data_IF_721543000684
#
_entry.id   IF_721543000684
#
_cell.length_a   1.000
_cell.length_b   1.000
_cell.length_c   1.000
_cell.angle_alpha   90.00
_cell.angle_beta   90.00
_cell.angle_gamma   90.00
#
_symmetry.space_group_name_H-M   'P 1'
#
loop_
_entity.id
_entity.type
_entity.pdbx_description
1 polymer ?
#
# COMPACT_ATOMS: atom_id res chain seq x y z
N UNK A 1 13.23 -47.74 -17.60
CA UNK A 1 12.46 -46.81 -17.03
C UNK A 1 12.43 -45.56 -18.09
N UNK A 2 11.19 -45.09 -17.96
CA UNK A 2 11.25 -43.80 -19.04
C UNK A 2 11.29 -42.44 -17.90
N UNK A 3 12.52 -41.85 -18.87
CA UNK A 3 13.06 -40.64 -18.40
C UNK A 3 11.63 -39.37 -17.85
N UNK A 4 10.76 -39.49 -18.62
CA UNK A 4 9.31 -39.03 -18.12
C UNK A 4 9.00 -39.42 -16.76
N UNK A 5 8.72 -40.52 -16.26
CA UNK A 5 8.52 -41.19 -14.53
C UNK A 5 9.00 -39.94 -13.33
N UNK A 6 10.56 -40.29 -13.75
CA UNK A 6 11.88 -39.70 -12.75
C UNK A 6 11.09 -37.66 -12.71
N UNK A 7 10.95 -36.82 -14.43
CA UNK A 7 10.54 -35.86 -14.06
C UNK A 7 9.20 -35.64 -13.47
N UNK A 8 8.40 -36.69 -13.28
CA UNK A 8 6.90 -36.36 -12.89
C UNK A 8 7.14 -36.62 -11.34
N UNK A 9 7.74 -37.31 -10.72
CA UNK A 9 8.18 -37.31 -9.51
C UNK A 9 8.94 -35.94 -8.84
N UNK A 10 9.74 -35.54 -9.89
CA UNK A 10 10.27 -34.38 -9.61
C UNK A 10 9.37 -33.18 -9.64
N UNK A 11 8.55 -32.90 -10.52
CA UNK A 11 7.76 -32.07 -10.23
C UNK A 11 6.89 -32.04 -9.08
N UNK A 12 6.16 -33.09 -9.04
CA UNK A 12 5.62 -33.74 -7.53
C UNK A 12 6.13 -33.26 -6.25
N UNK A 13 7.36 -33.72 -6.08
CA UNK A 13 8.42 -32.91 -5.06
C UNK A 13 8.61 -31.52 -5.60
N UNK A 14 8.42 -30.79 -5.95
CA UNK A 14 8.62 -29.14 -6.46
C UNK A 14 6.89 -28.19 -5.83
N UNK A 15 6.42 -29.19 -6.53
CA UNK A 15 4.64 -28.82 -5.71
C UNK A 15 4.45 -29.09 -4.51
N UNK A 16 4.96 -30.33 -3.89
CA UNK A 16 4.61 -30.33 -2.71
C UNK A 16 6.00 -29.22 -1.83
N UNK A 17 7.01 -28.97 -2.04
CA UNK A 17 7.39 -28.11 -1.48
C UNK A 17 7.11 -26.21 -0.88
N UNK A 18 6.64 -25.80 -2.65
CA UNK A 18 6.18 -24.94 -2.48
C UNK A 18 4.69 -24.59 -1.74
N UNK A 19 4.18 -26.26 -1.69
CA UNK A 19 2.94 -26.16 -0.80
C UNK A 19 3.21 -25.94 0.85
N UNK A 20 4.70 -26.51 0.92
CA UNK A 20 4.99 -26.80 3.01
C UNK A 20 5.36 -25.26 2.75
N UNK A 21 6.15 -24.57 1.64
CA UNK A 21 6.17 -22.79 2.10
C UNK A 21 4.95 -21.69 2.06
N UNK A 22 4.24 -21.78 1.36
CA UNK A 22 3.27 -21.73 1.98
C UNK A 22 2.03 -21.93 3.02
N UNK A 23 1.94 -23.05 3.73
CA UNK A 23 1.53 -23.35 5.03
C UNK A 23 2.67 -22.97 5.96
N UNK A 24 3.95 -22.87 5.85
CA UNK A 24 4.99 -22.57 6.95
C UNK A 24 4.54 -20.81 6.97
N UNK A 25 4.58 -20.24 6.13
CA UNK A 25 4.69 -18.76 6.02
C UNK A 25 3.27 -18.41 6.46
N UNK A 26 1.89 -19.08 6.16
CA UNK A 26 0.50 -18.72 6.91
C UNK A 26 0.57 -18.99 8.12
N UNK A 27 1.01 -20.56 8.87
CA UNK A 27 1.58 -20.75 10.21
C UNK A 27 2.44 -19.10 11.00
N UNK A 28 3.37 -18.95 10.64
CA UNK A 28 4.08 -17.88 10.83
C UNK A 28 3.10 -15.77 10.84
N UNK A 29 2.59 -16.21 9.85
CA UNK A 29 1.79 -14.86 9.66
C UNK A 29 0.48 -15.25 10.79
N UNK A 30 -0.10 -16.46 11.21
CA UNK A 30 -1.51 -16.80 12.35
C UNK A 30 -0.57 -16.00 13.43
N UNK A 31 0.71 -16.88 13.82
CA UNK A 31 0.86 -16.63 14.93
C UNK A 31 1.36 -15.37 15.38
N UNK A 32 2.22 -14.60 14.22
CA UNK A 32 2.21 -12.86 14.44
C UNK A 32 0.41 -12.41 14.84
N UNK A 33 -0.64 -12.75 14.19
CA UNK A 33 -1.80 -12.36 14.23
C UNK A 33 -2.26 -12.61 15.83
N UNK A 34 -2.22 -13.59 16.59
CA UNK A 34 -2.50 -14.10 17.83
C UNK A 34 -1.71 -13.20 18.73
N UNK A 35 -0.10 -13.32 18.60
CA UNK A 35 0.75 -12.89 19.24
C UNK A 35 0.08 -11.24 19.50
N UNK A 36 -0.13 -10.54 18.45
CA UNK A 36 -0.45 -9.13 18.37
C UNK A 36 -1.49 -8.60 19.32
N UNK A 37 -2.45 -9.25 18.28
CA UNK A 37 -4.20 -8.96 18.83
C UNK A 37 -5.04 -9.80 19.99
N UNK A 38 -4.31 -10.94 20.09
CA UNK A 38 -5.15 -11.80 21.02
C UNK A 38 -4.13 -12.29 21.87
N UNK A 39 -2.79 -11.94 22.63
CA UNK A 39 -1.86 -12.00 23.27
C UNK A 39 -1.83 -13.64 23.87
N UNK A 40 -2.05 -14.30 22.84
CA UNK A 40 -2.18 -15.79 22.79
C UNK A 40 -1.33 -16.63 21.76
N UNK A 41 -1.12 -18.00 22.13
CA UNK A 41 0.11 -18.72 20.79
C UNK A 41 -1.79 -19.49 20.03
N UNK A 42 -1.76 -19.43 19.05
CA UNK A 42 -2.62 -20.42 17.92
C UNK A 42 -3.11 -21.78 19.16
N UNK A 43 -4.60 -22.30 18.83
CA UNK A 43 -4.97 -23.29 19.87
C UNK A 43 -4.27 -24.58 18.93
N UNK A 44 -3.77 -24.91 18.40
CA UNK A 44 -2.76 -25.88 17.41
C UNK A 44 -1.38 -26.66 17.60
N UNK A 45 -1.20 -27.88 17.62
CA UNK A 45 0.12 -27.84 17.79
C UNK A 45 0.47 -28.63 16.90
N UNK A 46 1.07 -27.87 15.83
CA UNK A 46 1.88 -28.61 14.50
C UNK A 46 3.23 -28.65 14.59
N UNK A 47 4.40 -29.50 14.29
CA UNK A 47 5.77 -29.46 14.36
C UNK A 47 6.01 -29.33 12.94
N UNK A 48 5.82 -28.38 12.71
CA UNK A 48 6.71 -27.88 10.98
C UNK A 48 7.96 -28.04 10.98
N UNK A 49 8.87 -28.64 11.87
CA UNK A 49 10.22 -28.56 11.72
C UNK A 49 10.19 -30.07 11.67
N UNK A 50 9.89 -31.16 11.90
CA UNK A 50 9.74 -32.83 11.84
C UNK A 50 9.02 -32.93 10.61
N UNK A 51 8.27 -31.98 10.27
CA UNK A 51 7.64 -32.22 8.53
C UNK A 51 8.30 -31.65 7.18
N UNK A 52 9.34 -30.26 7.52
CA UNK A 52 10.67 -30.07 7.03
C UNK A 52 11.70 -31.49 6.71
N UNK A 53 11.72 -32.08 7.52
CA UNK A 53 13.28 -33.01 7.64
C UNK A 53 12.43 -34.04 6.70
N UNK A 54 11.23 -34.34 7.30
CA UNK A 54 10.32 -35.59 6.58
C UNK A 54 10.34 -34.88 4.96
N UNK A 55 10.42 -34.03 4.27
CA UNK A 55 10.33 -33.54 2.89
C UNK A 55 11.78 -33.55 2.49
N UNK A 56 12.67 -33.37 3.17
CA UNK A 56 14.26 -32.68 2.89
C UNK A 56 14.72 -34.39 2.66
N UNK A 57 14.32 -35.15 3.60
CA UNK A 57 14.28 -37.02 3.10
C UNK A 57 14.50 -37.35 2.06
N UNK A 58 12.85 -37.18 1.76
CA UNK A 58 12.80 -37.39 0.19
C UNK A 58 13.29 -36.88 -0.70
N UNK A 59 14.00 -35.61 -0.26
CA UNK A 59 14.54 -35.36 -1.74
C UNK A 59 16.01 -35.89 -2.03
N UNK A 60 16.94 -36.53 -0.73
CA UNK A 60 18.02 -36.66 -0.74
C UNK A 60 17.73 -38.54 -1.25
N UNK A 61 16.55 -39.34 -1.37
CA UNK A 61 16.19 -40.63 -1.53
C UNK A 61 15.89 -40.52 -3.15
N UNK A 62 15.25 -39.71 -3.55
CA UNK A 62 15.40 -39.04 -5.10
C UNK A 62 16.38 -38.93 -6.08
N UNK A 63 17.37 -38.56 -5.42
CA UNK A 63 18.95 -38.60 -5.80
C UNK A 63 19.68 -40.61 -6.14
N UNK A 64 19.00 -41.42 -5.29
CA UNK A 64 19.49 -42.49 -4.35
C UNK A 64 18.97 -43.67 -4.95
N UNK A 65 17.54 -43.60 -4.50
CA UNK A 65 16.74 -44.67 -4.48
C UNK A 65 15.89 -44.71 -5.84
N UNK A 66 15.37 -45.75 -5.91
CA UNK A 66 14.49 -46.62 -6.78
C UNK A 66 12.72 -45.75 -6.95
N UNK A 67 12.80 -45.23 -7.76
CA UNK A 67 11.44 -44.49 -7.96
C UNK A 67 10.23 -44.86 -7.52
N UNK A 68 10.08 -46.14 -7.38
CA UNK A 68 9.19 -47.00 -6.61
C UNK A 68 8.96 -46.55 -4.98
N UNK A 69 9.78 -46.65 -4.67
CA UNK A 69 10.18 -46.67 -3.07
C UNK A 69 9.48 -44.86 -2.87
N UNK A 70 9.58 -43.92 -3.20
CA UNK A 70 9.51 -42.08 -3.08
C UNK A 70 8.16 -41.99 -3.58
N UNK A 71 7.54 -42.69 -4.54
CA UNK A 71 5.80 -42.16 -4.98
C UNK A 71 5.11 -42.51 -3.54
N UNK A 72 5.47 -43.67 -3.05
CA UNK A 72 4.34 -43.75 -1.96
C UNK A 72 4.84 -42.53 -0.68
N UNK A 73 6.29 -42.43 -0.40
CA UNK A 73 6.08 -41.52 0.42
C UNK A 73 5.83 -39.91 0.23
N UNK A 74 5.96 -39.57 -0.97
CA UNK A 74 5.61 -38.17 -1.86
C UNK A 74 3.55 -38.15 -1.20
N UNK A 75 3.18 -39.33 -1.26
CA UNK A 75 1.46 -39.38 -1.22
C UNK A 75 1.30 -38.85 0.26
N UNK A 76 2.10 -39.92 1.13
CA UNK A 76 1.47 -39.95 2.56
C UNK A 76 2.25 -38.17 3.12
N UNK A 77 2.80 -37.49 2.48
CA UNK A 77 3.87 -35.87 2.89
C UNK A 77 2.17 -35.26 2.47
N UNK A 78 1.86 -35.19 1.43
CA UNK A 78 0.92 -34.97 1.00
C UNK A 78 -0.33 -34.52 1.76
N UNK A 79 -0.79 -35.95 1.86
CA UNK A 79 -1.85 -36.09 2.92
C UNK A 79 -1.64 -35.66 4.56
N UNK A 80 -0.45 -35.57 4.80
CA UNK A 80 0.19 -34.43 5.91
C UNK A 80 0.24 -33.08 5.88
N UNK A 81 0.36 -32.73 4.50
CA UNK A 81 0.35 -31.39 4.78
C UNK A 81 -1.00 -31.13 3.99
N UNK A 82 -1.93 -31.66 3.72
CA UNK A 82 -3.35 -31.88 4.07
C UNK A 82 -4.41 -31.28 5.75
N UNK A 83 -3.36 -32.40 6.45
CA UNK A 83 -4.08 -32.39 7.67
C UNK A 83 -3.88 -31.22 8.47
N UNK A 84 -2.36 -30.46 8.13
CA UNK A 84 -1.94 -28.98 8.61
C UNK A 84 -2.27 -28.13 8.50
N UNK A 85 -2.74 -27.83 6.96
CA UNK A 85 -3.93 -27.33 6.20
C UNK A 85 -5.28 -27.02 6.83
N UNK A 86 -5.89 -28.06 6.72
CA UNK A 86 -6.96 -27.84 8.02
C UNK A 86 -6.66 -27.25 9.12
N UNK A 87 -5.92 -27.89 10.29
CA UNK A 87 -5.66 -27.28 11.46
C UNK A 87 -5.59 -25.61 11.22
N UNK A 88 -4.53 -25.31 10.16
CA UNK A 88 -4.56 -24.16 10.11
C UNK A 88 -5.87 -23.31 9.77
N UNK A 89 -6.51 -23.70 8.85
CA UNK A 89 -7.89 -22.85 8.55
C UNK A 89 -8.89 -23.02 9.48
N UNK A 90 -8.70 -24.02 10.24
CA UNK A 90 -9.82 -24.03 11.53
C UNK A 90 -9.63 -22.82 12.30
N UNK A 91 -7.79 -22.88 12.21
CA UNK A 91 -7.84 -21.32 13.45
C UNK A 91 -8.06 -19.76 12.92
N UNK A 92 -7.81 -19.94 11.20
CA UNK A 92 -8.09 -18.94 10.66
C UNK A 92 -9.45 -18.25 10.31
N UNK A 93 -10.04 -18.96 10.48
CA UNK A 93 -11.88 -18.88 10.72
C UNK A 93 -11.90 -17.63 11.48
N UNK A 94 -10.93 -17.72 13.07
CA UNK A 94 -11.57 -16.78 14.06
C UNK A 94 -10.97 -15.66 13.60
N UNK A 95 -10.47 -15.29 13.24
CA UNK A 95 -9.51 -14.16 12.28
C UNK A 95 -10.05 -13.68 11.19
N UNK A 96 -11.34 -12.44 11.74
CA UNK A 96 -11.66 -11.65 10.82
C UNK A 96 -10.80 -10.82 9.56
N UNK A 97 -11.28 -10.31 8.51
CA UNK A 97 -10.20 -9.58 7.56
C UNK A 97 -9.57 -8.45 7.98
N UNK A 98 -10.32 -7.91 8.86
CA UNK A 98 -9.60 -6.55 9.43
C UNK A 98 -8.43 -7.04 10.34
N UNK A 99 -8.47 -8.21 10.87
CA UNK A 99 -7.12 -8.30 11.39
C UNK A 99 -6.08 -8.36 10.71
N UNK A 100 -6.23 -9.15 9.45
CA UNK A 100 -5.11 -9.34 8.70
C UNK A 100 -4.61 -7.94 8.08
N UNK A 101 -5.64 -7.32 7.49
CA UNK A 101 -5.14 -5.54 7.09
C UNK A 101 -4.27 -4.70 8.19
N UNK A 102 -5.21 -4.78 9.37
CA UNK A 102 -4.26 -4.29 10.58
C UNK A 102 -3.05 -4.96 11.38
N UNK A 103 -2.74 -5.86 10.54
CA UNK A 103 -1.65 -6.31 10.99
C UNK A 103 -0.68 -6.29 10.19
N UNK A 104 -1.02 -6.35 8.49
CA UNK A 104 -0.07 -5.55 7.57
C UNK A 104 0.01 -4.49 7.41
N UNK A 105 -0.90 -3.65 8.10
CA UNK A 105 -0.31 -2.21 8.82
C UNK A 105 0.95 -2.00 9.54
N UNK A 106 0.28 -2.62 10.91
CA UNK A 106 1.40 -2.60 11.45
C UNK A 106 2.94 -3.45 11.46
N UNK A 107 2.85 -4.44 10.76
CA UNK A 107 4.06 -5.10 11.07
C UNK A 107 4.69 -4.40 9.78
N UNK A 108 4.31 -4.36 8.49
CA UNK A 108 4.69 -3.71 7.20
C UNK A 108 5.98 -4.89 6.87
N UNK A 109 5.55 -5.83 6.35
CA UNK A 109 6.22 -6.90 6.09
C UNK A 109 7.23 -6.15 4.95
N UNK A 110 8.46 -6.11 4.58
CA UNK A 110 9.27 -5.94 3.94
C UNK A 110 9.89 -7.22 2.76
N UNK A 111 9.20 -8.47 2.85
CA UNK A 111 9.43 -9.56 2.11
C UNK A 111 7.86 -9.51 1.25
N UNK A 112 8.01 -8.99 0.33
CA UNK A 112 7.02 -9.19 -0.94
C UNK A 112 5.99 -10.63 -1.22
N UNK A 113 7.02 -11.55 -0.56
CA UNK A 113 6.56 -12.92 -0.60
C UNK A 113 5.82 -13.65 0.33
N UNK A 114 5.35 -12.81 1.12
CA UNK A 114 4.22 -13.55 2.20
C UNK A 114 2.99 -13.54 1.58
N UNK A 115 2.45 -11.89 0.94
CA UNK A 115 1.11 -12.03 0.41
C UNK A 115 0.90 -12.86 -0.37
N UNK A 116 2.47 -13.54 -1.71
CA UNK A 116 1.96 -14.83 -2.44
C UNK A 116 1.59 -16.04 -2.00
N UNK A 117 2.54 -16.37 -0.64
CA UNK A 117 2.45 -17.30 0.11
C UNK A 117 0.72 -17.82 0.80
N UNK A 118 0.62 -16.51 1.29
CA UNK A 118 -0.69 -16.37 1.62
C UNK A 118 -1.98 -16.83 0.78
N UNK A 119 -2.16 -16.25 0.11
CA UNK A 119 -2.71 -16.28 -1.50
C UNK A 119 -2.86 -17.60 -1.82
N UNK A 120 -1.38 -18.09 -1.63
CA UNK A 120 -1.27 -19.91 -2.37
C UNK A 120 -2.19 -20.68 -1.48
N UNK A 121 -1.66 -20.38 -0.44
CA UNK A 121 -2.27 -21.46 0.79
C UNK A 121 -4.17 -21.34 0.74
N UNK A 122 -4.92 -19.57 0.26
CA UNK A 122 -6.68 -19.24 0.45
C UNK A 122 -6.86 -20.60 -0.89
N UNK A 123 -6.19 -20.19 -2.41
CA UNK A 123 -6.43 -21.08 -2.72
C UNK A 123 -6.30 -22.29 -2.91
N UNK A 124 -5.57 -23.12 -2.16
CA UNK A 124 -5.60 -24.73 -2.09
C UNK A 124 -6.69 -24.93 -1.24
N UNK A 125 -7.55 -24.34 -0.59
CA UNK A 125 -8.36 -24.70 0.63
C UNK A 125 -9.91 -24.43 -1.06
N UNK A 126 -10.62 -25.35 -0.20
CA UNK A 126 -12.27 -25.61 -0.87
C UNK A 126 -12.83 -25.10 -0.71
N UNK A 127 -13.23 -24.66 0.68
CA UNK A 127 -14.31 -23.78 1.82
C UNK A 127 -13.80 -22.23 1.33
N UNK A 128 -14.84 -21.48 0.45
CA UNK A 128 -14.87 -20.39 0.49
C UNK A 128 -15.95 -19.67 1.04
N UNK A 129 -15.63 -18.60 2.14
CA UNK A 129 -16.67 -18.00 2.56
C UNK A 129 -16.37 -16.42 2.46
N UNK A 130 -17.17 -16.00 2.59
CA UNK A 130 -16.93 -14.16 2.43
C UNK A 130 -15.91 -13.57 3.18
N UNK A 131 -15.46 -14.27 4.63
CA UNK A 131 -14.22 -13.41 5.02
C UNK A 131 -13.10 -13.76 3.96
N UNK A 132 -12.94 -14.93 3.82
CA UNK A 132 -12.02 -15.38 2.98
C UNK A 132 -11.70 -14.82 1.36
N UNK A 133 -13.05 -14.57 0.75
CA UNK A 133 -12.71 -13.63 -0.12
C UNK A 133 -12.30 -12.35 0.09
N UNK A 134 -12.91 -11.54 1.03
CA UNK A 134 -11.95 -10.34 1.57
C UNK A 134 -10.71 -10.69 1.90
N UNK A 135 -10.01 -11.58 2.28
CA UNK A 135 -8.88 -11.63 2.75
C UNK A 135 -8.19 -11.41 1.08
N UNK A 136 -8.30 -12.31 0.38
CA UNK A 136 -7.93 -12.66 -0.69
C UNK A 136 -8.10 -11.22 -1.81
N UNK A 137 -9.33 -10.24 -2.11
CA UNK A 137 -9.05 -9.21 -2.51
C UNK A 137 -7.92 -8.23 -1.62
N UNK A 138 -7.63 -8.33 -0.23
CA UNK A 138 -6.64 -7.52 0.35
C UNK A 138 -5.46 -7.95 -0.30
N UNK A 139 -5.20 -9.03 -0.03
CA UNK A 139 -3.95 -9.89 -0.08
C UNK A 139 -3.75 -9.84 -2.02
N UNK A 140 -3.88 -9.78 -2.61
CA UNK A 140 -3.95 -9.88 -3.95
C UNK A 140 -3.88 -8.04 -4.17
N UNK A 141 -4.54 -7.19 -3.50
CA UNK A 141 -4.41 -5.89 -3.51
C UNK A 141 -2.73 -5.37 -3.29
N UNK A 142 -2.42 -6.25 -2.15
CA UNK A 142 -1.13 -5.81 -1.56
C UNK A 142 0.24 -6.85 -2.20
N UNK A 143 -0.04 -7.86 -2.69
CA UNK A 143 0.91 -8.54 -3.62
C UNK A 143 1.02 -7.93 -4.58
N UNK A 144 0.17 -7.29 -5.45
CA UNK A 144 -0.08 -5.96 -6.56
C UNK A 144 0.95 -4.89 -6.72
N UNK A 145 0.82 -4.19 -5.25
CA UNK A 145 2.28 -2.98 -5.18
C UNK A 145 3.31 -3.84 -4.31
N UNK A 146 3.48 -4.81 -4.12
CA UNK A 146 4.67 -5.54 -3.34
C UNK A 146 5.01 -4.87 -1.88
N UNK A 147 4.44 -4.14 -1.72
CA UNK A 147 4.40 -3.30 -0.34
C UNK A 147 2.94 -3.44 0.32
N UNK A 148 3.10 -3.67 1.71
CA UNK A 148 1.89 -3.61 2.87
C UNK A 148 1.77 -2.06 3.07
N UNK A 149 2.69 -1.42 2.64
CA UNK A 149 1.73 0.05 2.80
C UNK A 149 0.52 0.31 2.25
N UNK A 150 0.03 1.16 3.03
CA UNK A 150 -1.83 1.89 2.87
C UNK A 150 -1.55 3.16 1.68
N UNK A 151 0.37 3.46 1.63
CA UNK A 151 0.21 4.97 0.44
C UNK A 151 0.64 3.73 -0.67
N UNK A 152 1.36 3.35 -0.54
CA UNK A 152 1.82 2.26 -1.94
C UNK A 152 0.92 2.42 -3.15
N UNK A 153 1.23 2.63 -4.40
CA UNK A 153 0.52 3.32 -5.75
C UNK A 153 1.11 1.91 -6.25
N UNK A 154 0.29 1.68 -7.95
CA UNK A 154 1.05 0.79 -8.77
C UNK A 154 2.23 0.80 -8.64
N UNK A 155 3.20 0.17 -8.47
CA UNK A 155 4.73 0.15 -8.73
C UNK A 155 5.33 -0.67 -9.77
N UNK A 156 4.42 -2.07 -10.42
CA UNK A 156 4.25 -2.95 -11.24
C UNK A 156 3.64 -3.04 -12.70
N UNK A 157 4.22 -3.19 -13.48
CA UNK A 157 3.93 -3.74 -14.90
C UNK A 157 2.50 -4.60 -14.80
N UNK A 158 1.23 -4.02 -15.66
CA UNK A 158 0.21 -5.20 -15.55
C UNK A 158 0.37 -6.61 -15.45
N UNK A 159 1.04 -6.54 -16.91
CA UNK A 159 1.98 -7.86 -16.75
C UNK A 159 2.57 -9.06 -16.49
N UNK A 160 3.48 -7.69 -15.17
CA UNK A 160 4.29 -8.55 -14.15
C UNK A 160 3.21 -9.01 -13.32
N UNK A 161 2.34 -8.28 -12.63
CA UNK A 161 1.02 -8.72 -11.32
C UNK A 161 0.28 -9.84 -12.38
N UNK A 162 0.00 -9.76 -13.37
CA UNK A 162 -0.82 -10.99 -14.56
C UNK A 162 0.14 -12.13 -13.95
N UNK A 163 1.47 -12.51 -14.49
CA UNK A 163 2.37 -13.29 -14.14
C UNK A 163 2.11 -13.78 -12.43
N UNK A 164 2.68 -12.61 -12.00
CA UNK A 164 2.20 -13.33 -10.49
C UNK A 164 0.83 -14.15 -10.23
N UNK A 165 -0.24 -13.55 -10.70
CA UNK A 165 -1.51 -14.29 -10.09
C UNK A 165 -1.90 -15.66 -10.89
N UNK A 166 -1.26 -15.78 -11.88
CA UNK A 166 -1.38 -16.83 -12.72
C UNK A 166 -0.36 -18.32 -12.18
N UNK A 167 1.13 -17.49 -11.60
CA UNK A 167 1.89 -18.92 -10.88
C UNK A 167 0.94 -18.46 -9.20
N UNK A 168 0.41 -17.98 -8.68
CA UNK A 168 -0.20 -17.73 -7.60
C UNK A 168 -1.72 -19.06 -7.21
N UNK A 169 -2.69 -18.99 -8.51
CA UNK A 169 -3.52 -19.39 -8.94
C UNK A 169 -3.47 -20.62 -9.77
N UNK A 170 -2.32 -21.08 -10.47
CA UNK A 170 -1.81 -22.22 -10.65
C UNK A 170 -2.51 -23.88 -10.24
N UNK A 171 -2.29 -23.32 -8.96
CA UNK A 171 -2.85 -24.61 -8.04
C UNK A 171 -4.21 -24.69 -7.45
N UNK A 172 -4.57 -24.09 -7.77
CA UNK A 172 -6.06 -23.38 -6.91
C UNK A 172 -7.26 -24.70 -6.81
N UNK A 173 -7.53 -24.85 -5.97
CA UNK A 173 -9.34 -26.06 -5.95
C UNK A 173 -10.03 -24.89 -6.22
N UNK A 174 -10.30 -23.85 -5.94
CA UNK A 174 -11.17 -23.04 -6.52
C UNK A 174 -12.16 -23.46 -7.85
N UNK A 175 -13.79 -22.87 -7.80
CA UNK A 175 -14.43 -23.14 -8.95
C UNK A 175 -13.74 -22.28 -10.15
N UNK A 176 -13.71 -22.90 -11.59
CA UNK A 176 -13.01 -21.74 -12.72
C UNK A 176 -14.12 -21.06 -13.31
N UNK A 177 -14.27 -20.25 -13.46
CA UNK A 177 -15.18 -19.49 -14.78
C UNK A 177 -15.38 -19.86 -15.82
N UNK A 178 -16.44 -19.60 -16.35
CA UNK A 178 -16.33 -19.83 -18.22
C UNK A 178 -15.50 -19.30 -18.74
N UNK A 179 -14.84 -19.27 -19.49
CA UNK A 179 -13.72 -18.72 -20.87
C UNK A 179 -14.54 -17.40 -20.93
N UNK A 180 -15.35 -17.83 -21.30
CA UNK A 180 -16.19 -16.12 -22.00
C UNK A 180 -17.13 -15.22 -21.31
N UNK A 181 -17.16 -15.73 -19.96
CA UNK A 181 -17.33 -14.68 -18.61
C UNK A 181 -15.73 -13.79 -18.36
N UNK A 182 -14.37 -14.48 -18.97
CA UNK A 182 -13.64 -13.64 -18.06
C UNK A 182 -13.32 -12.07 -18.84
N UNK A 183 -13.70 -11.82 -20.28
CA UNK A 183 -13.29 -10.51 -21.10
C UNK A 183 -14.01 -9.81 -20.46
N UNK A 184 -15.65 -9.56 -19.96
CA UNK A 184 -16.53 -8.64 -19.92
C UNK A 184 -16.31 -8.10 -18.74
N UNK A 185 -15.86 -9.02 -18.04
CA UNK A 185 -15.47 -8.77 -16.30
C UNK A 185 -14.54 -7.85 -16.14
N UNK A 186 -13.39 -8.13 -16.34
CA UNK A 186 -12.07 -7.70 -16.75
C UNK A 186 -12.44 -6.18 -17.35
N UNK A 187 -13.13 -6.23 -18.52
CA UNK A 187 -13.70 -5.04 -19.15
C UNK A 187 -14.24 -3.87 -17.80
N UNK A 188 -15.20 -4.41 -17.52
CA UNK A 188 -15.88 -3.71 -16.23
C UNK A 188 -15.09 -3.23 -15.16
N UNK A 189 -13.96 -4.00 -14.61
CA UNK A 189 -13.32 -2.95 -13.97
C UNK A 189 -12.42 -2.13 -14.28
N UNK A 190 -11.97 -2.42 -15.60
CA UNK A 190 -11.02 -1.28 -16.32
C UNK A 190 -12.00 0.11 -17.02
N UNK A 191 -13.08 -0.31 -17.21
CA UNK A 191 -14.35 1.00 -16.91
C UNK A 191 -14.42 1.50 -16.13
N UNK A 192 -14.58 0.46 -14.71
CA UNK A 192 -14.90 1.26 -13.49
C UNK A 192 -13.68 1.69 -12.78
N UNK A 193 -12.42 1.50 -13.02
CA UNK A 193 -11.45 2.10 -12.88
C UNK A 193 -10.57 3.18 -13.65
N UNK A 194 -11.16 3.22 -15.08
CA UNK A 194 -11.64 4.58 -15.74
C UNK A 194 -12.12 5.92 -15.06
N UNK A 195 -13.34 5.20 -14.94
CA UNK A 195 -13.95 6.69 -14.06
C UNK A 195 -13.71 7.23 -12.68
N UNK A 196 -13.56 6.35 -11.78
CA UNK A 196 -12.74 6.17 -10.84
C UNK A 196 -11.54 7.50 -10.87
N UNK A 197 -10.65 7.66 -12.05
CA UNK A 197 -9.33 7.97 -12.38
C UNK A 197 -10.18 9.80 -12.78
N UNK A 198 -11.54 9.58 -13.14
CA UNK A 198 -11.97 10.70 -13.76
C UNK A 198 -12.83 11.91 -12.98
N UNK A 199 -12.52 10.98 -11.05
CA UNK A 199 -13.41 11.92 -10.20
C UNK A 199 -12.64 12.73 -9.90
N UNK A 200 -13.17 14.12 -10.11
CA UNK A 200 -12.21 15.40 -9.85
C UNK A 200 -11.97 15.82 -8.26
N UNK A 201 -13.35 15.47 -7.83
CA UNK A 201 -13.33 15.91 -6.51
C UNK A 201 -14.29 15.24 -5.41
N UNK A 202 -14.64 15.19 -4.15
CA UNK A 202 -14.53 14.10 -3.42
C UNK A 202 -16.24 13.29 -3.38
N UNK A 203 -16.75 14.72 -3.98
CA UNK A 203 -18.45 14.42 -4.44
C UNK A 203 -18.30 13.25 -5.26
N UNK A 204 -17.81 13.04 -6.51
CA UNK A 204 -17.65 12.19 -7.25
C UNK A 204 -17.87 10.46 -7.11
N UNK A 205 -16.77 10.75 -5.99
CA UNK A 205 -16.83 9.24 -5.38
C UNK A 205 -18.09 8.62 -4.48
N UNK A 206 -18.45 9.78 -4.39
CA UNK A 206 -19.95 9.37 -2.99
C UNK A 206 -21.27 9.57 -4.32
N UNK A 207 -21.70 10.92 -4.67
CA UNK A 207 -23.08 11.03 -5.59
C UNK A 207 -22.87 10.15 -6.87
N UNK A 208 -21.72 9.97 -7.58
CA UNK A 208 -21.83 9.14 -8.83
C UNK A 208 -21.94 7.77 -8.33
N UNK A 209 -21.88 7.07 -6.84
CA UNK A 209 -21.56 5.89 -6.31
C UNK A 209 -19.93 5.58 -7.07
N UNK A 210 -19.54 5.87 -7.18
CA UNK A 210 -18.05 4.81 -7.68
C UNK A 210 -17.73 3.83 -6.75
N UNK A 211 -17.60 4.20 -5.22
CA UNK A 211 -17.13 2.99 -4.65
C UNK A 211 -17.80 2.42 -3.96
N UNK A 212 -19.29 2.49 -4.08
CA UNK A 212 -19.86 1.15 -4.28
C UNK A 212 -20.97 0.32 -5.56
N UNK A 213 -20.14 1.25 -6.34
CA UNK A 213 -20.20 0.54 -7.90
C UNK A 213 -18.68 -0.70 -7.86
N UNK A 214 -18.04 -0.26 -7.44
CA UNK A 214 -17.02 -0.96 -7.19
C UNK A 214 -16.75 -2.17 -6.24
N UNK A 215 -17.32 -1.84 -4.92
CA UNK A 215 -17.96 -3.09 -3.89
C UNK A 215 -18.99 -3.71 -4.64
N UNK A 216 -20.18 -3.65 -5.36
CA UNK A 216 -20.66 -3.80 -6.14
C UNK A 216 -20.07 -5.38 -6.46
N UNK A 217 -19.60 -4.38 -7.47
CA UNK A 217 -19.29 -5.66 -8.89
C UNK A 217 -18.25 -6.42 -8.18
N UNK A 218 -17.19 -6.35 -7.51
CA UNK A 218 -16.32 -7.54 -7.05
C UNK A 218 -17.21 -8.62 -6.01
N UNK A 219 -17.98 -8.32 -5.35
CA UNK A 219 -19.22 -8.74 -4.96
C UNK A 219 -19.46 -9.91 -5.36
N UNK A 220 -20.38 -9.37 -6.77
CA UNK A 220 -20.70 -10.34 -7.56
C UNK A 220 -19.65 -11.08 -8.57
N UNK A 221 -18.37 -10.80 -8.50
CA UNK A 221 -17.23 -11.68 -9.26
C UNK A 221 -16.55 -12.63 -8.30
N UNK A 222 -17.01 -12.37 -6.76
CA UNK A 222 -16.08 -12.84 -6.17
C UNK A 222 -15.93 -14.57 -6.00
N UNK A 223 -16.41 -15.23 -6.75
CA UNK A 223 -16.50 -16.59 -7.03
C UNK A 223 -15.17 -16.93 -8.48
N UNK A 224 -14.70 -15.59 -9.52
CA UNK A 224 -13.87 -15.72 -10.24
C UNK A 224 -12.74 -15.09 -9.72
N UNK A 225 -12.49 -14.87 -8.36
CA UNK A 225 -11.28 -14.99 -8.10
C UNK A 225 -10.11 -16.00 -8.14
N UNK A 226 -10.62 -16.92 -8.52
CA UNK A 226 -9.53 -17.85 -8.88
C UNK A 226 -8.83 -17.51 -10.68
N UNK A 227 -9.44 -17.11 -11.21
CA UNK A 227 -8.75 -16.35 -12.61
C UNK A 227 -7.86 -15.18 -12.24
N UNK A 228 -6.44 -15.76 -12.87
CA UNK A 228 -5.56 -14.89 -12.64
C UNK A 228 -5.75 -13.37 -13.58
N UNK A 229 -6.22 -13.55 -14.24
CA UNK A 229 -6.59 -12.11 -15.06
C UNK A 229 -7.94 -11.14 -14.56
N UNK A 230 -8.75 -12.00 -13.81
CA UNK A 230 -10.01 -11.21 -13.03
C UNK A 230 -9.13 -10.89 -12.15
N UNK A 231 -8.32 -11.37 -11.02
CA UNK A 231 -7.45 -11.10 -9.68
C UNK A 231 -6.81 -9.77 -10.19
N UNK A 232 -6.35 -9.75 -11.41
CA UNK A 232 -5.21 -8.61 -11.63
C UNK A 232 -6.24 -7.10 -11.57
N UNK A 233 -7.45 -7.34 -12.87
CA UNK A 233 -8.10 -6.66 -12.84
C UNK A 233 -8.62 -6.12 -11.31
N UNK A 234 -9.21 -6.56 -10.51
CA UNK A 234 -9.39 -6.73 -9.30
C UNK A 234 -8.60 -5.46 -8.45
N UNK A 235 -7.16 -6.52 -8.49
CA UNK A 235 -6.39 -5.61 -7.63
C UNK A 235 -5.68 -4.65 -8.19
N UNK A 236 -5.90 -4.54 -9.66
CA UNK A 236 -5.35 -3.01 -10.34
C UNK A 236 -6.85 -1.71 -9.80
N UNK A 237 -8.01 -1.99 -10.16
CA UNK A 237 -8.74 -1.22 -9.62
C UNK A 237 -8.87 -0.89 -8.04
N UNK A 238 -8.56 -1.83 -7.37
CA UNK A 238 -8.21 -0.97 -5.95
C UNK A 238 -7.30 -0.51 -5.77
N UNK A 239 -6.12 -0.31 -6.54
CA UNK A 239 -4.95 0.11 -6.45
C UNK A 239 -5.58 2.02 -7.24
N UNK A 240 -6.17 1.62 -7.98
CA UNK A 240 -6.73 2.86 -8.80
C UNK A 240 -7.54 3.82 -7.63
N UNK A 241 -8.85 3.03 -6.92
CA UNK A 241 -9.50 3.15 -6.06
C UNK A 241 -8.75 3.79 -4.82
N UNK A 242 -7.80 3.08 -4.58
CA UNK A 242 -6.91 3.50 -3.27
C UNK A 242 -6.40 4.93 -3.86
N UNK A 243 -5.93 4.87 -4.49
CA UNK A 243 -4.80 6.22 -4.87
C UNK A 243 -5.65 7.53 -5.46
N UNK A 244 -6.96 7.12 -6.10
CA UNK A 244 -7.48 8.58 -6.58
C UNK A 244 -8.57 9.09 -4.86
N UNK A 245 -8.98 7.82 -3.86
CA UNK A 245 -9.66 8.03 -2.69
C UNK A 245 -8.09 8.83 -1.76
N UNK A 246 -7.42 8.67 -1.56
CA UNK A 246 -6.26 9.10 -0.71
C UNK A 246 -5.70 10.80 -1.18
N UNK A 247 -5.61 11.02 -2.92
CA UNK A 247 -5.38 12.15 -3.41
C UNK A 247 -6.92 13.46 -3.29
N UNK A 248 -7.64 12.79 -3.56
CA UNK A 248 -9.11 13.46 -2.96
C UNK A 248 -9.12 13.99 -1.83
N UNK A 249 -8.90 12.70 -0.97
CA UNK A 249 -9.00 12.96 0.94
C UNK A 249 -7.97 14.27 1.05
N UNK A 250 -6.71 14.33 1.08
CA UNK A 250 -5.99 15.04 1.20
C UNK A 250 -5.98 16.46 0.47
N UNK A 251 -6.23 16.24 -0.51
CA UNK A 251 -7.61 17.66 -1.20
C UNK A 251 -8.55 18.17 -0.38
N UNK A 252 -9.24 17.60 0.43
CA UNK A 252 -10.40 18.03 1.28
C UNK A 252 -10.10 18.11 2.12
N UNK A 253 -9.17 16.99 2.83
CA UNK A 253 -8.65 17.37 4.35
C UNK A 253 -8.35 18.85 4.63
N UNK A 254 -7.24 19.11 3.75
CA UNK A 254 -6.90 21.00 3.53
C UNK A 254 -7.94 21.71 3.64
N UNK A 255 -9.15 21.78 2.60
CA UNK A 255 -10.51 22.77 2.32
C UNK A 255 -11.21 22.15 3.75
N UNK A 256 -11.14 21.63 4.21
CA UNK A 256 -11.74 21.16 6.05
C UNK A 256 -11.51 21.74 6.74
N UNK A 257 -10.15 21.94 6.81
CA UNK A 257 -9.36 22.30 7.91
C UNK A 257 -9.13 24.00 7.83
N UNK A 258 -9.09 24.50 6.71
CA UNK A 258 -9.33 25.88 6.50
C UNK A 258 -10.62 26.69 6.90
N UNK A 259 -11.73 26.02 5.98
CA UNK A 259 -13.18 25.96 6.62
C UNK A 259 -13.69 25.58 8.27
N UNK A 260 -12.71 24.92 8.76
CA UNK A 260 -12.90 24.89 10.18
C UNK A 260 -12.05 26.12 10.93
N UNK A 261 -11.33 26.29 10.52
CA UNK A 261 -10.76 27.48 11.37
C UNK A 261 -11.67 28.86 11.06
N UNK A 262 -11.95 28.92 9.87
CA UNK A 262 -12.98 30.05 9.27
C UNK A 262 -14.23 29.93 10.58
N UNK A 263 -14.47 28.87 10.63
CA UNK A 263 -15.87 28.93 11.37
C UNK A 263 -15.63 28.59 13.33
N UNK A 264 -14.53 28.67 13.41
CA UNK A 264 -13.87 28.75 14.83
C UNK A 264 -13.32 30.40 15.09
N UNK A 265 -13.13 31.12 14.02
CA UNK A 265 -13.43 32.27 14.19
C UNK A 265 -14.65 32.99 14.66
N UNK A 266 -15.08 32.81 13.73
CA UNK A 266 -16.76 33.46 13.69
C UNK A 266 -17.23 33.13 14.85
N UNK A 267 -17.58 31.88 15.03
CA UNK A 267 -17.94 31.60 16.77
C UNK A 267 -17.19 32.47 17.41
N UNK A 268 -15.75 33.04 17.58
CA UNK A 268 -14.96 33.88 18.26
C UNK A 268 -15.60 35.32 18.72
N UNK A 269 -16.09 36.13 17.30
CA UNK A 269 -16.48 37.07 16.79
C UNK A 269 -17.74 36.96 16.95
N UNK A 270 -18.72 36.15 17.22
CA UNK A 270 -19.95 35.83 17.79
C UNK A 270 -20.17 36.07 19.17
N UNK A 271 -18.82 35.27 19.88
CA UNK A 271 -19.54 35.43 21.00
C UNK A 271 -18.52 36.86 21.73
N UNK A 272 -17.47 37.01 21.17
CA UNK A 272 -17.33 38.28 21.67
C UNK A 272 -18.53 40.26 21.21
N UNK A 273 -19.23 39.66 20.28
CA UNK A 273 -20.46 40.25 19.65
C UNK A 273 -21.31 40.47 20.77
N UNK A 274 -21.48 39.31 21.65
CA UNK A 274 -22.66 39.63 22.54
C UNK A 274 -24.01 38.47 22.31
N UNK A 275 -23.98 37.97 20.55
CA UNK A 275 -24.77 36.99 20.14
C UNK A 275 -24.50 35.69 21.03
N UNK A 276 -25.62 35.75 22.11
CA UNK A 276 -25.52 34.47 22.77
C UNK A 276 -26.65 33.29 22.28
N UNK A 277 -26.18 33.04 21.25
CA UNK A 277 -26.59 32.28 20.60
C UNK A 277 -25.67 30.87 19.61
N UNK A 278 -25.29 29.86 20.46
CA UNK A 278 -25.02 29.10 19.87
C UNK A 278 -25.68 28.07 19.18
N UNK A 279 -25.48 28.27 17.88
CA UNK A 279 -26.87 28.08 16.53
C UNK A 279 -26.87 26.44 16.72
N UNK A 280 -27.38 25.83 16.44
CA UNK A 280 -27.74 24.58 16.44
C UNK A 280 -26.81 23.96 15.68
N UNK A 281 -26.36 24.45 14.52
CA UNK A 281 -25.29 24.26 13.42
C UNK A 281 -23.98 24.14 14.29
N UNK A 282 -23.73 25.27 14.90
CA UNK A 282 -22.51 25.20 15.39
C UNK A 282 -22.21 24.03 16.52
N UNK A 283 -23.64 23.70 17.22
CA UNK A 283 -23.08 22.37 18.15
C UNK A 283 -23.40 20.98 16.80
N UNK A 284 -23.92 20.72 16.02
CA UNK A 284 -23.72 19.99 15.04
C UNK A 284 -22.28 19.92 14.21
N UNK A 285 -21.96 21.40 13.91
CA UNK A 285 -20.61 21.35 13.55
C UNK A 285 -19.57 20.75 14.58
N UNK A 286 -19.25 21.12 15.54
CA UNK A 286 -18.44 20.30 16.51
C UNK A 286 -18.74 19.04 16.87
N UNK A 287 -20.02 18.45 16.98
CA UNK A 287 -20.30 16.97 17.06
C UNK A 287 -19.68 16.08 15.41
N UNK A 288 -20.01 16.98 14.36
CA UNK A 288 -19.55 16.08 13.08
C UNK A 288 -17.64 16.01 13.29
N UNK A 289 -17.51 17.23 13.68
CA UNK A 289 -16.12 17.69 13.87
C UNK A 289 -14.96 16.40 14.68
N UNK A 290 -16.09 15.97 15.96
CA UNK A 290 -15.05 15.33 17.19
C UNK A 290 -15.06 13.93 16.51
N UNK A 291 -16.32 13.60 15.96
CA UNK A 291 -16.62 12.45 15.24
C UNK A 291 -15.57 12.43 14.11
N UNK A 292 -15.05 13.01 13.15
CA UNK A 292 -13.81 13.06 12.49
C UNK A 292 -12.71 13.01 12.94
N UNK A 293 -12.73 13.61 13.61
CA UNK A 293 -10.85 13.63 14.20
C UNK A 293 -10.45 12.15 15.13
N UNK A 294 -12.05 11.70 16.22
CA UNK A 294 -11.69 10.92 16.34
C UNK A 294 -11.30 9.50 15.33
N UNK A 295 -12.26 9.30 14.26
CA UNK A 295 -12.35 8.73 13.21
C UNK A 295 -10.80 8.31 12.00
N UNK A 296 -10.60 9.64 12.42
CA UNK A 296 -9.10 10.31 11.70
C UNK A 296 -7.77 9.49 12.60
N UNK A 297 -8.09 10.22 13.53
CA UNK A 297 -6.94 9.21 15.21
C UNK A 297 -6.35 8.16 14.95
N UNK A 298 -7.88 7.22 14.79
CA UNK A 298 -8.42 5.68 14.75
C UNK A 298 -7.98 4.72 13.12
N UNK A 299 -7.34 5.94 12.25
CA UNK A 299 -7.56 5.17 11.16
C UNK A 299 -8.48 4.74 10.07
N UNK A 300 -9.80 4.87 10.63
CA UNK A 300 -10.97 4.27 10.51
C UNK A 300 -11.72 5.20 10.01
N UNK A 301 -11.20 6.53 9.10
CA UNK A 301 -11.98 7.13 8.23
C UNK A 301 -12.58 6.74 7.05
N UNK A 302 -13.55 7.10 6.78
CA UNK A 302 -14.74 6.80 5.90
C UNK A 302 -15.31 8.02 4.78
N UNK A 303 -15.49 7.70 3.81
CA UNK A 303 -16.11 9.13 2.46
C UNK A 303 -17.13 9.48 3.44
N UNK A 304 -18.05 8.54 4.16
CA UNK A 304 -19.06 9.26 4.59
C UNK A 304 -19.36 10.51 5.92
N UNK A 305 -17.79 10.53 6.41
CA UNK A 305 -17.92 11.08 7.49
C UNK A 305 -17.21 12.41 7.07
N UNK A 306 -16.24 12.38 6.07
CA UNK A 306 -15.99 13.48 5.17
C UNK A 306 -17.11 14.59 4.91
N UNK A 307 -18.03 13.71 4.50
CA UNK A 307 -19.20 14.30 3.80
C UNK A 307 -19.81 14.76 4.72
N UNK A 308 -20.19 13.97 5.80
CA UNK A 308 -21.43 14.91 7.14
C UNK A 308 -20.50 15.63 7.80
N UNK A 309 -19.49 16.17 7.76
CA UNK A 309 -18.29 17.19 7.81
C UNK A 309 -18.69 18.30 7.36
N UNK A 310 -18.45 18.14 5.94
CA UNK A 310 -18.78 19.19 4.89
C UNK A 310 -19.90 19.94 4.90
N UNK A 311 -21.39 18.81 4.87
CA UNK A 311 -22.37 19.32 4.98
C UNK A 311 -22.64 20.52 6.13
N UNK A 312 -22.18 19.43 7.87
CA UNK A 312 -22.19 20.58 8.31
C UNK A 312 -21.45 21.73 8.44
N UNK A 313 -20.21 21.82 7.51
CA UNK A 313 -19.56 23.21 7.25
C UNK A 313 -20.40 24.13 6.88
N UNK A 314 -20.92 23.76 5.67
CA UNK A 314 -21.87 24.26 4.95
C UNK A 314 -23.17 24.63 5.36
N UNK A 315 -23.40 24.21 6.27
CA UNK A 315 -25.13 24.91 7.07
C UNK A 315 -24.47 25.76 8.16
N UNK A 316 -23.18 25.80 8.58
CA UNK A 316 -23.18 27.01 8.93
C UNK A 316 -22.70 28.43 8.55
N UNK A 317 -21.79 28.28 7.07
CA UNK A 317 -21.33 28.89 6.28
C UNK A 317 -22.59 29.58 5.40
N UNK A 318 -23.50 28.94 5.35
CA UNK A 318 -24.78 29.41 4.83
C UNK A 318 -25.58 30.72 5.90
N UNK A 319 -25.58 29.74 6.82
CA UNK A 319 -26.47 30.39 7.85
C UNK A 319 -26.02 31.76 8.46
N UNK A 320 -24.59 32.04 8.60
CA UNK A 320 -24.03 33.18 8.75
C UNK A 320 -23.79 34.49 7.53
N UNK A 321 -24.48 34.06 6.85
CA UNK A 321 -24.17 34.73 5.16
C UNK A 321 -22.83 35.39 5.21
N UNK A 322 -22.04 34.23 4.80
CA UNK A 322 -20.43 34.55 4.72
C UNK A 322 -20.45 34.44 3.31
N UNK A 323 -21.26 35.36 2.66
CA UNK A 323 -21.77 35.07 1.02
C UNK A 323 -20.69 36.12 0.10
N UNK A 324 -19.43 35.65 0.44
CA UNK A 324 -18.19 35.82 -0.19
C UNK A 324 -17.45 34.29 -0.79
N UNK A 325 -18.12 33.43 -0.85
CA UNK A 325 -17.91 32.33 -1.15
C UNK A 325 -19.11 31.45 -1.73
N UNK A 326 -19.56 32.21 -2.77
CA UNK A 326 -19.39 30.99 -4.35
C UNK A 326 -18.67 30.17 -4.59
N UNK A 327 -18.87 29.16 -4.53
CA UNK A 327 -18.07 27.82 -5.19
C UNK A 327 -17.13 27.86 -6.18
N UNK A 328 -17.50 29.25 -6.82
CA UNK A 328 -16.54 29.63 -7.93
C UNK A 328 -15.40 30.76 -7.90
N UNK A 329 -15.46 31.56 -6.42
CA UNK A 329 -14.00 32.27 -5.91
C UNK A 329 -13.33 31.69 -5.29
N UNK A 330 -13.35 30.09 -4.87
CA UNK A 330 -12.38 29.53 -4.47
C UNK A 330 -11.95 28.39 -5.53
N UNK A 331 -12.40 28.45 -6.57
CA UNK A 331 -12.21 27.65 -7.97
C UNK A 331 -11.44 28.78 -8.76
N UNK A 332 -12.01 30.14 -8.96
CA UNK A 332 -10.84 31.81 -9.46
C UNK A 332 -9.84 32.06 -8.74
N UNK A 333 -10.31 32.09 -7.07
CA UNK A 333 -8.85 32.10 -6.41
C UNK A 333 -7.25 31.30 -6.54
N UNK A 334 -7.93 29.85 -7.22
CA UNK A 334 -6.84 29.07 -6.76
C UNK A 334 -6.67 28.43 -8.25
N UNK A 335 -7.52 29.53 -9.47
CA UNK A 335 -6.93 29.39 -10.73
C UNK A 335 -6.08 30.44 -11.38
N UNK A 336 -6.02 31.60 -10.24
CA UNK A 336 -4.53 32.56 -10.73
C UNK A 336 -3.63 31.87 -9.96
N UNK A 337 -3.88 30.60 -9.19
CA UNK A 337 -2.82 29.57 -8.63
C UNK A 337 -2.47 28.62 -9.66
N UNK A 338 -3.07 27.99 -10.36
CA UNK A 338 -3.75 26.81 -11.10
C UNK A 338 -3.44 26.94 -12.58
N UNK A 339 -2.37 28.29 -12.93
CA UNK A 339 -1.27 28.34 -13.70
C UNK A 339 0.03 28.29 -12.98
N UNK A 340 0.09 27.50 -12.28
CA UNK A 340 1.66 27.19 -12.17
C UNK A 340 2.03 25.37 -12.51
N UNK A 341 2.51 25.49 -13.91
CA UNK A 341 2.78 24.11 -14.16
C UNK A 341 3.58 23.35 -13.28
N UNK A 342 2.75 22.23 -12.99
CA UNK A 342 3.15 21.05 -13.04
C UNK A 342 4.27 20.35 -11.95
N UNK A 343 4.09 18.62 -11.13
CA UNK A 343 4.57 17.88 -10.89
C UNK A 343 6.12 18.28 -11.87
N UNK A 344 6.12 18.77 -13.26
CA UNK A 344 7.66 19.13 -13.48
C UNK A 344 8.25 19.70 -12.80
N UNK A 345 7.91 20.99 -11.58
CA UNK A 345 8.93 21.83 -11.11
C UNK A 345 9.75 21.66 -10.01
N UNK A 346 8.94 20.16 -9.32
CA UNK A 346 9.62 19.80 -7.77
C UNK A 346 10.56 18.38 -8.74
N UNK A 347 10.23 17.65 -9.73
CA UNK A 347 10.98 16.94 -9.79
C UNK A 347 12.21 17.56 -11.07
N UNK A 348 12.04 18.74 -11.19
CA UNK A 348 13.28 19.37 -11.77
C UNK A 348 13.97 20.31 -11.11
N UNK A 349 13.87 20.67 -9.64
CA UNK A 349 14.42 21.01 -8.59
C UNK A 349 15.26 19.50 -7.69
N UNK A 350 14.48 18.77 -7.69
CA UNK A 350 15.24 17.95 -6.76
C UNK A 350 16.32 16.97 -7.72
N UNK A 351 15.85 16.29 -8.83
CA UNK A 351 16.43 15.28 -9.55
C UNK A 351 17.88 15.62 -10.02
N UNK A 352 18.15 17.13 -10.26
CA UNK A 352 19.55 17.59 -10.78
C UNK A 352 20.62 17.97 -9.38
N UNK A 353 19.58 18.34 -8.39
CA UNK A 353 20.20 18.10 -7.13
C UNK A 353 20.76 16.80 -6.46
N UNK A 354 19.66 16.15 -6.60
CA UNK A 354 20.10 14.48 -6.34
C UNK A 354 21.19 13.93 -7.19
N UNK A 355 21.40 14.09 -8.27
CA UNK A 355 22.29 13.60 -9.28
C UNK A 355 23.38 14.17 -9.01
N UNK A 356 23.44 15.56 -8.92
CA UNK A 356 25.07 16.35 -8.29
C UNK A 356 25.31 15.52 -6.97
N UNK A 357 24.80 15.42 -5.76
CA UNK A 357 25.09 15.25 -4.95
C UNK A 357 25.35 13.50 -4.86
N UNK A 358 24.60 12.98 -5.50
CA UNK A 358 25.09 11.56 -5.73
C UNK A 358 26.32 11.37 -6.16
N UNK A 359 26.26 11.91 -7.73
CA UNK A 359 27.81 12.06 -8.41
C UNK A 359 28.80 12.64 -7.79
N UNK A 360 28.95 13.36 -7.03
CA UNK A 360 29.95 13.81 -5.90
C UNK A 360 30.34 12.62 -5.48
N UNK A 361 29.39 11.69 -4.44
CA UNK A 361 29.44 10.71 -4.06
C UNK A 361 30.37 9.41 -4.84
N UNK A 362 29.59 9.36 -6.10
CA UNK A 362 30.00 8.41 -6.70
C UNK A 362 31.62 8.32 -6.95
N UNK A 363 31.90 9.76 -7.30
CA UNK A 363 33.21 10.08 -7.92
C UNK A 363 34.51 9.94 -6.91
N UNK A 364 33.88 10.64 -5.62
CA UNK A 364 35.04 10.62 -4.61
C UNK A 364 34.90 9.99 -3.64
N UNK A 365 34.23 8.97 -3.64
CA UNK A 365 34.19 7.97 -2.44
C UNK A 365 33.91 6.53 -3.12
N UNK A 366 34.45 5.52 -2.91
CA UNK A 366 34.87 4.73 -3.66
C UNK A 366 33.51 3.34 -3.15
N UNK A 367 32.54 3.69 -1.84
CA UNK A 367 31.85 2.88 -1.08
C UNK A 367 32.43 1.85 -0.28
N UNK A 368 33.86 1.64 -0.35
CA UNK A 368 33.92 0.42 0.49
C UNK A 368 35.35 1.04 1.46
N UNK A 369 34.60 0.46 2.71
CA UNK A 369 35.47 0.61 3.92
C UNK A 369 34.76 1.78 4.95
N UNK A 370 35.46 2.12 6.25
CA UNK A 370 34.62 2.78 7.20
C UNK A 370 34.45 4.39 6.49
N UNK A 371 33.15 4.82 6.87
CA UNK A 371 32.12 6.19 6.75
C UNK A 371 33.21 7.83 7.11
N UNK A 372 34.24 7.62 6.27
CA UNK A 372 34.78 9.37 6.20
C UNK A 372 34.70 10.73 5.58
N UNK A 373 33.72 11.60 6.83
CA UNK A 373 33.42 12.96 6.21
C UNK A 373 34.34 13.84 5.29
N UNK A 374 35.75 14.02 5.70
CA UNK A 374 36.68 14.85 5.80
C UNK A 374 37.20 14.17 4.03
N UNK A 375 36.58 13.26 3.40
CA UNK A 375 37.00 13.24 1.46
C UNK A 375 36.93 14.66 0.97
N UNK A 376 38.49 15.04 0.54
CA UNK A 376 38.46 16.29 0.48
C UNK A 376 37.69 16.68 -1.21
N UNK A 377 37.37 15.76 -1.86
CA UNK A 377 36.14 15.97 -2.86
C UNK A 377 34.89 16.32 -2.63
N UNK A 378 34.11 15.85 -1.16
CA UNK A 378 33.03 16.05 -0.81
C UNK A 378 33.52 17.20 0.50
N UNK A 379 34.38 18.08 0.76
CA UNK A 379 34.24 18.59 1.66
C UNK A 379 33.11 19.96 1.64
N UNK A 380 32.94 20.67 0.61
CA UNK A 380 31.91 21.57 -0.45
C UNK A 380 30.88 21.14 0.01
N UNK A 381 30.37 19.78 0.10
CA UNK A 381 28.99 19.69 0.73
C UNK A 381 28.81 19.58 2.12
N UNK A 382 29.75 19.17 2.82
CA UNK A 382 29.37 19.13 4.52
C UNK A 382 28.70 18.20 4.60
N UNK A 383 28.98 16.94 4.32
CA UNK A 383 28.03 16.38 4.59
C UNK A 383 28.06 15.28 5.96
N UNK A 384 27.01 15.14 6.95
CA UNK A 384 27.41 14.34 8.06
C UNK A 384 27.55 12.65 7.86
N UNK A 385 27.84 11.99 8.92
CA UNK A 385 28.35 10.56 8.60
C UNK A 385 26.93 10.24 8.21
N UNK A 386 25.93 10.38 9.20
CA UNK A 386 24.24 9.69 7.94
C UNK A 386 23.85 9.78 7.26
N UNK A 387 24.28 11.34 6.38
CA UNK A 387 23.77 12.06 4.91
C UNK A 387 25.00 10.94 3.92
N UNK A 388 26.07 10.98 4.13
CA UNK A 388 27.28 10.16 3.39
C UNK A 388 26.76 8.39 3.45
N UNK A 389 26.23 8.23 4.60
CA UNK A 389 25.59 6.47 4.27
C UNK A 389 24.70 6.80 3.94
N UNK A 390 23.48 7.31 3.88
CA UNK A 390 22.07 7.65 2.80
C UNK A 390 22.67 7.63 1.17
N UNK A 391 23.61 8.08 1.29
CA UNK A 391 24.17 8.48 -0.31
C UNK A 391 24.98 7.85 -0.82
N UNK A 392 25.70 6.15 -0.36
CA UNK A 392 26.39 5.43 -0.66
C UNK A 392 25.58 4.73 -0.58
N UNK A 393 24.26 3.85 0.26
CA UNK A 393 23.26 3.00 -0.23
C UNK A 393 22.23 3.24 -1.08
N UNK A 394 22.45 4.70 -1.62
CA UNK A 394 21.83 4.93 -2.83
C UNK A 394 22.36 4.92 -3.73
N UNK A 395 23.61 4.91 -3.83
CA UNK A 395 24.01 5.05 -5.12
C UNK A 395 24.64 3.27 -5.77
N UNK A 396 24.55 2.58 -4.18
CA UNK A 396 24.99 0.96 -4.75
C UNK A 396 23.71 0.45 -5.01
N UNK A 397 22.20 1.13 -4.96
CA UNK A 397 20.90 0.94 -5.26
C UNK A 397 20.44 1.15 -6.88
N UNK A 398 21.27 1.89 -7.17
CA UNK A 398 21.52 2.47 -8.87
C UNK A 398 20.81 3.81 -8.85
N UNK A 399 21.08 4.71 -7.86
CA UNK A 399 20.75 5.88 -7.95
C UNK A 399 19.49 6.42 -7.31
N UNK A 400 18.51 5.51 -6.88
CA UNK A 400 17.16 5.48 -6.18
C UNK A 400 17.58 5.27 -4.67
N UNK A 401 17.25 5.88 -4.03
CA UNK A 401 16.79 6.18 -2.11
C UNK A 401 16.24 5.08 -1.89
N UNK A 402 16.79 3.76 -1.19
CA UNK A 402 16.52 2.77 -0.91
C UNK A 402 15.20 2.52 -0.12
N UNK A 403 15.14 3.75 0.88
CA UNK A 403 13.76 3.76 1.57
C UNK A 403 13.55 5.43 1.75
N UNK A 404 12.60 5.71 1.88
CA UNK A 404 11.81 6.85 2.61
C UNK A 404 12.67 7.94 3.51
N UNK A 405 12.99 6.93 4.46
CA UNK A 405 14.03 7.78 5.47
C UNK A 405 15.64 8.14 4.60
N UNK A 406 16.28 7.49 4.00
CA UNK A 406 16.92 8.00 2.99
C UNK A 406 17.19 8.41 2.11
N UNK A 407 15.74 9.07 1.63
CA UNK A 407 14.82 9.91 0.65
C UNK A 407 14.73 11.20 1.42
N UNK A 408 13.98 11.51 2.41
CA UNK A 408 14.17 12.50 3.96
C UNK A 408 15.87 12.97 4.28
N UNK A 409 16.71 12.02 4.42
CA UNK A 409 17.80 12.55 4.74
C UNK A 409 18.34 13.35 3.42
N UNK A 410 18.69 12.92 2.28
CA UNK A 410 19.04 13.38 1.38
C UNK A 410 18.90 14.84 1.04
N UNK A 411 17.50 14.35 0.92
CA UNK A 411 16.45 15.59 0.56
C UNK A 411 16.90 16.98 1.70
N UNK A 412 17.10 16.91 3.15
CA UNK A 412 17.37 17.45 4.02
C UNK A 412 18.99 17.99 3.93
N UNK A 413 19.64 17.34 3.57
CA UNK A 413 21.12 17.58 2.71
C UNK A 413 20.98 18.43 1.39
N UNK A 414 20.38 18.17 0.68
CA UNK A 414 20.24 18.79 -1.08
C UNK A 414 19.91 20.50 -0.41
N UNK A 415 18.66 20.52 0.24
CA UNK A 415 18.26 21.70 0.82
C UNK A 415 19.34 22.77 1.70
N UNK A 416 19.84 21.74 2.47
CA UNK A 416 21.02 22.36 3.45
C UNK A 416 22.18 23.16 2.69
N UNK A 417 23.09 22.50 1.86
CA UNK A 417 23.70 22.53 0.82
C UNK A 417 23.38 23.74 -0.25
N UNK A 418 21.90 24.08 -0.86
CA UNK A 418 21.31 24.70 -1.47
C UNK A 418 21.49 26.39 -0.77
N UNK A 419 20.41 26.41 0.16
CA UNK A 419 20.81 27.07 1.16
C UNK A 419 22.09 28.12 1.58
N UNK A 420 23.52 26.98 1.90
CA UNK A 420 24.41 27.61 2.12
C UNK A 420 24.92 28.41 0.60
N UNK A 421 24.60 27.44 -0.41
CA UNK A 421 25.19 28.41 -1.54
C UNK A 421 24.41 30.12 -2.19
N UNK A 422 23.40 29.52 -1.74
CA UNK A 422 22.60 31.33 -1.63
C UNK A 422 23.37 32.43 -0.83
N UNK A 423 22.99 31.34 0.57
CA UNK A 423 23.88 32.68 1.46
C UNK A 423 25.22 33.26 0.81
N UNK A 424 25.96 32.39 0.48
CA UNK A 424 27.56 32.74 -0.12
C UNK A 424 27.94 33.47 -1.36
N UNK A 425 26.53 33.19 -1.92
CA UNK A 425 25.97 33.90 -3.50
C UNK A 425 25.64 35.47 -2.78
N UNK A 426 25.05 35.41 -1.95
CA UNK A 426 24.27 36.73 -1.43
C UNK A 426 25.47 37.54 -0.09
N UNK A 427 26.47 36.79 0.61
CA UNK A 427 27.59 37.47 1.10
C UNK A 427 29.20 37.98 0.27
N UNK A 428 28.55 37.39 -0.91
CA UNK A 428 29.88 37.86 -2.07
C UNK A 428 29.64 39.81 -2.80
N UNK A 429 30.55 40.16 -2.15
CA UNK A 429 30.36 41.97 -2.50
C UNK A 429 30.11 41.69 -4.05
N UNK A 430 29.20 42.69 -4.65
CA UNK A 430 29.08 42.83 -5.78
C UNK A 430 27.57 42.29 -6.66
N UNK A 431 26.68 41.90 -5.72
CA UNK A 431 24.95 41.98 -5.74
C UNK A 431 24.02 43.73 -5.90
N UNK A 432 24.49 44.19 -6.81
CA UNK A 432 24.33 45.69 -6.94
C UNK A 432 22.06 45.60 -6.17
N UNK A 433 21.50 45.72 -6.00
CA UNK A 433 20.19 46.56 -5.80
C UNK A 433 19.78 46.58 -7.02
N UNK A 434 18.49 46.09 -7.64
CA UNK A 434 18.07 46.79 -8.62
C UNK A 434 16.59 47.90 -7.96
N UNK A 435 16.93 49.22 -8.38
CA UNK A 435 16.02 50.24 -8.04
C UNK A 435 14.61 49.88 -8.26
N UNK A 436 13.81 50.14 -7.14
CA UNK A 436 11.89 50.38 -6.87
C UNK A 436 11.22 49.63 -7.22
#
# INVERSE_FOLDING_TARGET
MSVEKIQLLHDDYIRLTERFKALWTFNQFLRGVYKTFFSSEPGYKLDFNALYEEIRAVAAQMNTSLPEAVAPRLRELWEKLDAFARELRETDRRVSPSFVRRFFEKVRPQDEKIAFHLLRFYFSQAEVDEDVIDKVDFLATVAATGRADPEASLTRPRVAIQKLFESVTAASVWPRLESGMTPPIVRAFDELATDMNRAREFEDLVSERLLNNVRTMKRRVASGLANAEILTAVACCNLTTRSVFHRLYEKEERRLDEATGRITDLERELTRGGEEKASEEFRRFRESRIRYDRQATERNLRAQHIHELKHAISEVLQKFDISGLEAEDIDEALELVEEVEGDEHEAAFWKPAMDRLLGAVELYDDGQGPVRTDISGLSHLKLETWELLAARKTVAAGGEPPSERDRAILQGAILRVKAEQERDALAAPGAASPDL
#
